data_IF_972911942072
#
_entry.id   IF_972911942072
#
_cell.length_a   1.000
_cell.length_b   1.000
_cell.length_c   1.000
_cell.angle_alpha   90.00
_cell.angle_beta   90.00
_cell.angle_gamma   90.00
#
_symmetry.space_group_name_H-M   'P 1'
#
loop_
_entity.id
_entity.type
_entity.pdbx_description
1 polymer ?
#
# COMPACT_ATOMS: atom_id res chain seq x y z
N UNK A 1 -3.71 -17.53 16.46
CA UNK A 1 -4.39 -16.70 17.64
C UNK A 1 -4.08 -15.75 17.23
N UNK A 2 -4.75 -14.30 17.51
CA UNK A 2 -4.48 -13.20 16.83
C UNK A 2 -4.23 -12.01 18.03
N UNK A 3 -3.48 -11.11 17.49
CA UNK A 3 -3.10 -9.82 18.11
C UNK A 3 -4.10 -8.80 17.71
N UNK A 4 -4.09 -7.95 19.11
CA UNK A 4 -4.34 -6.73 18.94
C UNK A 4 -3.89 -5.51 19.63
N UNK A 5 -3.62 -4.92 18.94
CA UNK A 5 -3.22 -3.20 18.99
C UNK A 5 -3.87 -2.20 19.67
N UNK A 6 -4.39 -1.88 20.77
CA UNK A 6 -5.50 -0.96 21.27
C UNK A 6 -4.92 0.84 21.89
N UNK A 7 -3.59 0.58 21.69
CA UNK A 7 -2.69 1.81 22.66
C UNK A 7 -1.58 1.72 21.40
N UNK A 8 -0.19 2.75 21.81
CA UNK A 8 0.81 2.98 21.77
C UNK A 8 1.34 2.22 21.59
N UNK A 9 2.10 1.72 20.82
CA UNK A 9 3.29 0.55 20.67
C UNK A 9 4.42 1.19 19.54
N UNK A 10 5.59 0.64 20.07
CA UNK A 10 6.96 1.53 19.93
C UNK A 10 7.28 0.26 18.56
N UNK A 11 7.42 0.37 17.29
CA UNK A 11 7.79 -0.31 16.07
C UNK A 11 9.65 -0.12 15.81
N UNK A 12 10.00 -1.59 15.34
CA UNK A 12 9.29 -2.32 14.92
C UNK A 12 8.11 -3.76 15.46
N UNK A 13 6.82 -3.58 14.64
CA UNK A 13 6.08 -4.61 15.63
C UNK A 13 6.26 -5.91 14.43
N UNK A 14 7.55 -6.87 15.37
CA UNK A 14 7.89 -7.84 14.59
C UNK A 14 6.73 -9.46 14.83
N UNK A 15 6.51 -9.44 13.53
CA UNK A 15 4.92 -10.58 13.33
C UNK A 15 5.59 -11.72 13.70
N UNK A 16 5.26 -13.10 14.78
CA UNK A 16 5.00 -14.20 14.68
C UNK A 16 4.02 -14.65 13.76
N UNK A 17 3.81 -16.01 13.54
CA UNK A 17 2.30 -16.78 13.44
C UNK A 17 1.41 -16.40 14.62
N UNK A 18 1.54 -16.58 15.48
CA UNK A 18 0.63 -15.88 16.75
C UNK A 18 0.00 -14.82 16.52
N UNK A 19 0.28 -13.62 15.85
CA UNK A 19 -0.24 -12.40 15.73
C UNK A 19 -0.98 -12.30 14.57
N UNK A 20 -1.37 -13.69 13.69
CA UNK A 20 -1.73 -13.65 12.46
C UNK A 20 -2.86 -13.94 12.88
N UNK A 21 -4.48 -13.02 12.69
CA UNK A 21 -4.59 -12.13 12.17
C UNK A 21 -4.03 -10.77 13.15
N UNK A 22 -3.27 -9.54 12.51
CA UNK A 22 -3.09 -8.60 13.31
C UNK A 22 -4.27 -7.63 13.36
N UNK A 23 -4.79 -6.98 14.38
CA UNK A 23 -5.69 -5.87 14.35
C UNK A 23 -4.95 -4.62 15.34
N UNK A 24 -5.31 -3.37 14.39
CA UNK A 24 -4.91 -2.47 15.08
C UNK A 24 -6.19 -1.34 15.12
N UNK A 25 -6.73 -1.68 16.71
CA UNK A 25 -8.19 -0.71 17.08
C UNK A 25 -7.71 1.18 16.22
N UNK A 26 -9.04 1.68 16.50
CA UNK A 26 -8.99 3.38 16.64
C UNK A 26 -7.86 4.23 17.56
N UNK A 27 -8.07 3.66 18.19
CA UNK A 27 -6.99 4.13 19.66
C UNK A 27 -5.74 3.44 19.23
N UNK A 28 -5.29 2.24 18.71
CA UNK A 28 -3.88 1.79 18.49
C UNK A 28 -3.08 2.40 17.48
N UNK A 29 -2.05 3.08 18.01
CA UNK A 29 -1.05 3.31 17.17
C UNK A 29 0.88 2.75 17.43
N UNK A 30 0.95 2.17 16.22
CA UNK A 30 2.53 1.58 15.70
C UNK A 30 3.17 3.14 15.39
N UNK A 31 4.25 3.59 16.30
CA UNK A 31 5.49 4.47 15.48
C UNK A 31 6.60 4.19 15.49
N UNK A 32 7.42 3.95 14.05
CA UNK A 32 8.78 3.93 14.63
C UNK A 32 9.59 5.05 14.22
N UNK A 33 10.65 4.88 14.90
CA UNK A 33 11.85 6.44 14.76
C UNK A 33 12.86 5.58 14.05
N UNK A 34 13.53 6.52 13.38
CA UNK A 34 14.81 6.29 12.60
C UNK A 34 14.49 5.26 11.93
N UNK A 35 15.19 4.31 11.03
CA UNK A 35 15.07 3.10 9.83
C UNK A 35 14.08 2.11 10.28
N UNK A 36 13.59 1.81 10.89
CA UNK A 36 12.68 0.86 11.33
C UNK A 36 11.66 0.68 10.54
N UNK A 37 10.63 -0.12 9.88
CA UNK A 37 9.25 -0.34 9.74
C UNK A 37 8.33 -0.41 10.51
N UNK A 38 7.31 0.28 10.43
CA UNK A 38 6.25 0.28 11.72
C UNK A 38 5.98 -1.52 11.74
N UNK A 39 5.92 -2.11 11.00
CA UNK A 39 5.05 -3.48 11.54
C UNK A 39 5.90 -4.61 10.31
N UNK A 40 6.87 -5.88 10.45
CA UNK A 40 7.50 -6.58 9.73
C UNK A 40 6.75 -8.18 10.03
N UNK A 41 6.12 -8.52 8.42
CA UNK A 41 5.73 -9.91 8.36
C UNK A 41 7.11 -10.50 7.95
N UNK A 42 7.10 -11.82 8.46
CA UNK A 42 8.33 -12.50 7.55
C UNK A 42 7.95 -13.42 6.31
N UNK A 43 8.81 -14.76 5.89
CA UNK A 43 8.26 -15.22 4.57
C UNK A 43 7.60 -16.28 4.81
N UNK A 44 7.08 -17.13 3.80
CA UNK A 44 5.90 -18.33 4.09
C UNK A 44 4.84 -18.26 4.75
N UNK A 45 4.16 -17.07 5.08
CA UNK A 45 2.99 -16.92 5.78
C UNK A 45 2.10 -15.90 4.81
N UNK A 46 1.16 -16.05 4.84
CA UNK A 46 0.10 -15.08 4.40
C UNK A 46 -0.49 -14.14 5.51
N UNK A 47 0.05 -12.92 5.85
CA UNK A 47 -0.39 -11.97 7.07
C UNK A 47 -1.80 -10.96 6.82
N UNK A 48 -2.64 -11.67 7.45
CA UNK A 48 -3.69 -10.47 7.53
C UNK A 48 -3.79 -9.57 9.07
N UNK A 49 -3.83 -8.05 8.34
CA UNK A 49 -3.63 -7.09 8.87
C UNK A 49 -5.24 -6.26 8.73
N UNK A 50 -5.71 -5.50 9.91
CA UNK A 50 -6.41 -5.01 9.92
C UNK A 50 -6.08 -3.52 10.53
N UNK A 51 -6.44 -2.27 9.93
CA UNK A 51 -5.84 -1.11 10.80
C UNK A 51 -6.92 -0.16 10.75
N UNK A 52 -7.26 -0.13 11.66
CA UNK A 52 -8.36 1.35 12.23
C UNK A 52 -7.87 2.17 12.87
N UNK A 53 -5.97 2.36 13.15
CA UNK A 53 -5.78 2.84 13.84
C UNK A 53 -4.64 3.71 13.35
N UNK A 54 -3.41 4.09 13.63
CA UNK A 54 -2.46 5.04 12.82
C UNK A 54 -1.04 3.65 13.16
N UNK A 55 -0.31 3.61 11.57
CA UNK A 55 0.66 2.84 11.63
C UNK A 55 1.77 4.15 10.91
N UNK A 56 3.00 4.61 11.86
CA UNK A 56 3.44 5.48 11.02
C UNK A 56 5.12 5.02 11.09
N UNK A 57 6.11 5.30 10.13
CA UNK A 57 7.62 5.15 10.09
C UNK A 57 7.76 6.16 9.68
N UNK A 58 9.29 6.71 10.09
CA UNK A 58 9.90 8.29 10.16
C UNK A 58 10.91 7.78 8.85
N UNK A 59 11.45 6.70 8.63
CA UNK A 59 12.17 6.59 7.55
C UNK A 59 12.32 5.09 6.76
N UNK A 60 11.88 3.78 7.91
CA UNK A 60 10.93 2.80 6.99
C UNK A 60 10.01 2.46 6.88
N UNK A 61 9.14 1.66 6.55
CA UNK A 61 8.29 1.19 5.89
C UNK A 61 6.91 1.26 6.22
N UNK A 62 5.88 1.65 6.54
CA UNK A 62 4.88 1.60 7.47
C UNK A 62 4.40 0.22 7.54
N UNK A 63 4.43 -0.20 6.52
CA UNK A 63 4.19 -1.93 6.86
C UNK A 63 4.80 -2.65 5.99
N UNK A 64 5.55 -3.86 6.33
CA UNK A 64 6.78 -4.59 5.57
C UNK A 64 6.62 -5.64 5.36
N UNK A 65 5.77 -6.83 4.08
CA UNK A 65 5.39 -7.89 4.74
C UNK A 65 6.41 -8.84 3.45
N UNK A 66 6.76 -9.42 4.19
CA UNK A 66 8.12 -10.45 3.33
C UNK A 66 6.83 -11.60 2.37
N UNK A 67 6.19 -11.67 3.26
CA UNK A 67 4.88 -12.97 2.68
C UNK A 67 4.10 -12.70 1.79
N UNK A 68 3.41 -12.95 1.63
CA UNK A 68 1.81 -12.58 0.98
C UNK A 68 1.02 -12.01 2.57
N UNK A 69 0.48 -10.67 1.80
CA UNK A 69 -0.66 -9.63 2.52
C UNK A 69 -2.11 -9.60 2.03
N UNK A 70 -2.73 -9.76 3.50
CA UNK A 70 -4.32 -9.53 3.14
C UNK A 70 -4.37 -8.26 4.03
N UNK A 71 -4.01 -6.53 3.46
CA UNK A 71 -4.38 -5.64 4.64
C UNK A 71 -5.62 -5.11 3.89
N UNK A 72 -6.41 -5.00 5.05
CA UNK A 72 -7.44 -3.92 5.35
C UNK A 72 -7.22 -2.77 6.27
N UNK A 73 -7.69 -1.32 5.93
CA UNK A 73 -7.35 -0.31 6.32
C UNK A 73 -8.60 1.20 5.97
N UNK A 74 -8.93 1.08 7.21
CA UNK A 74 -9.93 2.34 7.82
C UNK A 74 -8.94 3.22 8.61
N UNK A 75 -8.02 3.09 8.75
CA UNK A 75 -6.87 4.14 9.66
C UNK A 75 -5.83 4.82 8.64
N UNK A 76 -4.90 5.13 8.96
CA UNK A 76 -3.30 5.50 8.33
C UNK A 76 -2.54 4.62 8.68
N UNK A 77 -1.86 4.57 7.04
CA UNK A 77 -0.56 4.01 7.16
C UNK A 77 0.48 5.01 6.52
N UNK A 78 1.66 4.89 6.67
CA UNK A 78 2.64 5.85 6.23
C UNK A 78 3.90 5.30 6.59
N UNK A 79 4.96 5.58 5.68
CA UNK A 79 6.63 5.49 6.05
C UNK A 79 7.15 5.73 4.68
N UNK A 80 8.44 5.58 4.26
CA UNK A 80 9.00 5.61 3.11
C UNK A 80 9.01 4.95 2.34
N UNK A 81 8.28 4.00 2.10
CA UNK A 81 6.65 2.96 1.29
C UNK A 81 5.91 2.89 2.80
N UNK A 82 4.70 3.37 2.31
CA UNK A 82 3.58 3.20 2.88
C UNK A 82 3.40 1.37 3.30
N UNK A 83 2.84 1.09 2.37
CA UNK A 83 2.51 -0.43 2.38
C UNK A 83 3.49 -1.26 1.64
N UNK A 84 4.04 -2.09 2.15
CA UNK A 84 4.54 -3.03 0.84
C UNK A 84 4.91 -4.67 1.18
N UNK A 85 4.30 -5.38 0.04
CA UNK A 85 3.79 -7.31 0.39
C UNK A 85 5.00 -7.62 -0.80
N UNK A 86 5.59 -8.08 -0.37
CA UNK A 86 7.20 -8.70 -1.30
C UNK A 86 6.77 -10.06 -1.87
N UNK A 87 5.55 -10.53 -1.78
CA UNK A 87 4.65 -11.99 -2.20
C UNK A 87 3.44 -11.84 -2.98
N UNK A 88 3.05 -11.00 -2.95
CA UNK A 88 1.58 -10.72 -3.61
C UNK A 88 0.49 -9.87 -2.39
N UNK A 89 -0.39 -9.93 -3.44
CA UNK A 89 -1.51 -10.25 -1.99
C UNK A 89 -2.57 -9.08 -1.90
N UNK A 90 -3.36 -8.68 -1.15
CA UNK A 90 -4.51 -7.89 -1.54
C UNK A 90 -4.35 -6.71 -0.44
N UNK A 91 -4.58 -5.11 -1.01
CA UNK A 91 -5.27 -3.99 0.09
C UNK A 91 -6.39 -3.59 -0.36
N UNK A 92 -6.92 -3.59 0.80
CA UNK A 92 -8.13 -2.77 0.77
C UNK A 92 -8.17 -1.56 1.88
N UNK A 93 -7.94 -0.52 0.90
CA UNK A 93 -7.98 0.72 1.98
C UNK A 93 -9.90 1.47 1.86
N UNK A 94 -10.25 0.93 2.73
CA UNK A 94 -11.58 1.55 3.13
C UNK A 94 -11.81 3.17 2.93
N UNK A 95 -13.54 3.70 3.10
CA UNK A 95 -13.65 4.68 3.53
C UNK A 95 -13.32 5.29 4.71
N UNK A 96 -12.58 6.39 5.04
CA UNK A 96 -11.55 6.77 6.20
C UNK A 96 -10.32 6.57 6.37
N UNK A 97 -9.87 5.61 5.36
CA UNK A 97 -8.13 4.92 5.09
C UNK A 97 -7.74 5.93 4.37
N UNK A 98 -6.17 6.18 4.88
CA UNK A 98 -5.52 6.91 4.15
C UNK A 98 -3.66 6.07 4.06
N UNK A 99 -2.91 6.02 2.73
CA UNK A 99 -2.48 5.31 2.98
C UNK A 99 -0.97 5.89 2.17
N UNK A 100 -0.18 6.54 2.67
CA UNK A 100 0.87 7.29 2.40
C UNK A 100 2.59 7.45 2.33
N UNK A 101 2.86 6.56 1.27
CA UNK A 101 4.11 6.81 0.62
C UNK A 101 4.74 8.33 0.51
N UNK A 102 6.17 8.31 1.47
CA UNK A 102 6.91 9.50 1.94
C UNK A 102 8.21 9.77 1.55
N UNK A 103 8.67 8.75 1.53
CA UNK A 103 9.93 8.15 0.18
C UNK A 103 10.30 9.22 -0.59
N UNK A 104 11.67 9.77 -0.89
CA UNK A 104 12.13 10.65 -1.99
C UNK A 104 11.57 10.30 -3.20
N UNK A 105 11.09 10.87 -4.44
CA UNK A 105 11.36 10.81 -5.68
C UNK A 105 12.76 10.67 -6.41
N UNK A 106 12.56 9.62 -7.63
CA UNK A 106 13.66 9.31 -8.47
C UNK A 106 14.95 8.78 -7.50
N UNK A 107 13.76 7.42 -6.72
CA UNK A 107 14.68 6.68 -5.82
C UNK A 107 14.50 5.17 -6.58
N UNK A 108 13.56 5.10 -7.67
CA UNK A 108 13.27 3.82 -8.38
C UNK A 108 11.71 3.36 -7.60
N UNK A 109 11.27 2.40 -8.07
CA UNK A 109 10.60 1.08 -7.13
C UNK A 109 10.74 0.48 -6.07
N UNK A 110 9.70 0.73 -4.58
CA UNK A 110 10.10 0.44 -3.33
C UNK A 110 11.04 1.90 -2.79
N UNK A 111 10.43 2.78 -3.27
CA UNK A 111 10.57 4.16 -2.58
C UNK A 111 10.15 5.28 -2.64
N UNK A 112 8.86 6.15 -1.34
CA UNK A 112 8.35 6.64 -2.15
C UNK A 112 6.49 6.03 -2.37
N UNK A 113 6.05 4.83 -2.75
CA UNK A 113 4.88 4.72 -3.00
C UNK A 113 3.83 4.50 -1.65
N UNK A 114 2.87 4.52 -2.18
CA UNK A 114 1.80 4.74 -1.54
C UNK A 114 1.65 2.91 -1.04
N UNK A 115 1.36 2.11 -2.07
CA UNK A 115 1.02 0.83 -2.01
C UNK A 115 2.59 0.00 -2.96
N UNK A 116 3.20 -0.46 -2.14
CA UNK A 116 4.14 -1.32 -3.30
C UNK A 116 3.79 -2.97 -2.86
N UNK A 117 3.52 -3.63 -4.35
CA UNK A 117 3.00 -5.15 -4.48
C UNK A 117 4.24 -6.09 -5.54
N UNK A 118 5.28 -6.54 -5.10
CA UNK A 118 6.18 -7.60 -5.78
C UNK A 118 6.07 -9.13 -5.34
N UNK A 119 6.84 -9.30 -6.25
CA UNK A 119 7.06 -11.30 -6.00
C UNK A 119 6.39 -12.14 -6.73
N UNK A 120 4.86 -11.63 -6.76
CA UNK A 120 3.37 -12.04 -7.21
C UNK A 120 2.81 -11.13 -7.36
N UNK A 121 1.75 -11.40 -7.79
CA UNK A 121 0.65 -10.46 -8.54
C UNK A 121 -0.33 -9.93 -7.36
N UNK A 122 -0.32 -8.92 -7.96
CA UNK A 122 -1.56 -7.73 -6.15
C UNK A 122 -2.52 -7.55 -6.80
N UNK A 123 -3.49 -7.63 -5.46
CA UNK A 123 -4.89 -6.46 -6.13
C UNK A 123 -4.96 -5.06 -4.84
N UNK A 124 -5.01 -4.27 -4.98
CA UNK A 124 -5.04 -2.67 -4.11
C UNK A 124 -6.97 -2.30 -5.10
N UNK A 125 -7.85 -2.28 -4.12
CA UNK A 125 -8.91 -1.83 -3.81
C UNK A 125 -9.13 -0.60 -2.92
N UNK A 126 -9.44 0.25 -3.71
CA UNK A 126 -9.15 1.99 -2.95
C UNK A 126 -10.21 2.56 -2.95
N UNK A 127 -10.93 2.63 -1.58
CA UNK A 127 -12.23 3.36 -1.43
C UNK A 127 -11.97 5.29 -0.72
N UNK A 128 -10.75 5.57 -0.82
CA UNK A 128 -10.47 6.85 0.03
C UNK A 128 -8.51 6.76 -0.79
N UNK A 129 -8.34 7.40 0.13
CA UNK A 129 -6.90 8.25 -0.47
C UNK A 129 -5.58 7.03 -0.30
N UNK A 130 -5.07 7.01 -1.33
CA UNK A 130 -4.17 6.53 -1.38
C UNK A 130 -2.63 7.67 -2.43
N UNK A 131 -1.83 7.78 -1.58
CA UNK A 131 -0.91 9.01 -1.89
C UNK A 131 0.83 8.29 -1.96
N UNK A 132 1.24 8.45 -2.98
CA UNK A 132 2.65 8.23 -2.88
C UNK A 132 3.40 9.30 -3.63
N UNK A 133 4.63 9.93 -2.82
CA UNK A 133 5.53 11.31 -3.34
C UNK A 133 6.37 10.22 -4.55
N UNK A 134 6.70 9.36 -4.88
CA UNK A 134 6.83 8.77 -6.10
C UNK A 134 5.78 8.16 -6.44
N UNK A 135 5.32 6.91 -6.25
CA UNK A 135 4.00 6.07 -6.62
C UNK A 135 2.92 6.14 -5.84
N UNK A 136 1.59 6.00 -6.60
CA UNK A 136 0.35 6.04 -5.44
C UNK A 136 0.40 4.77 -5.93
N UNK A 137 0.47 3.93 -6.74
CA UNK A 137 0.28 2.35 -6.36
C UNK A 137 1.24 1.50 -7.70
N UNK A 138 2.28 1.10 -7.16
CA UNK A 138 3.30 -0.23 -7.76
C UNK A 138 3.34 -1.30 -8.00
N UNK A 139 2.91 -2.13 -9.00
CA UNK A 139 3.11 -3.54 -9.09
C UNK A 139 4.38 -3.67 -9.50
N UNK A 140 4.87 -5.31 -9.09
CA UNK A 140 6.05 -5.31 -9.83
C UNK A 140 6.15 -6.63 -10.44
N UNK A 141 4.62 -7.63 -10.61
CA UNK A 141 4.10 -8.83 -11.24
C UNK A 141 3.29 -8.75 -11.93
N UNK A 142 2.03 -7.82 -12.16
CA UNK A 142 1.01 -7.41 -12.53
C UNK A 142 -0.26 -7.10 -11.54
N UNK A 143 -1.57 -7.68 -11.91
CA UNK A 143 -2.46 -7.30 -10.51
C UNK A 143 -3.61 -6.85 -11.47
N UNK A 144 -4.63 -6.38 -10.69
CA UNK A 144 -6.16 -5.79 -10.82
C UNK A 144 -5.99 -4.25 -9.61
N UNK A 145 -6.08 -3.11 -9.65
CA UNK A 145 -6.36 -1.98 -9.26
C UNK A 145 -7.49 -1.51 -9.72
N UNK A 146 -8.80 -1.82 -8.44
CA UNK A 146 -9.55 -1.07 -8.40
C UNK A 146 -9.68 0.58 -7.67
N UNK A 147 -9.87 1.37 -8.35
CA UNK A 147 -9.66 2.90 -7.90
C UNK A 147 -11.64 3.37 -7.92
N UNK A 148 -11.96 4.07 -6.60
CA UNK A 148 -13.42 4.16 -6.46
C UNK A 148 -13.03 5.95 -5.89
N UNK A 149 -11.99 6.43 -5.25
CA UNK A 149 -12.00 7.47 -4.84
C UNK A 149 -10.08 8.15 -5.24
N UNK A 150 -9.46 8.33 -4.15
CA UNK A 150 -8.30 9.67 -5.26
C UNK A 150 -7.03 8.49 -4.91
N UNK A 151 -6.09 8.34 -5.73
CA UNK A 151 -4.83 7.66 -6.03
C UNK A 151 -3.80 8.64 -6.87
N UNK A 152 -2.99 9.51 -6.04
CA UNK A 152 -2.21 10.23 -6.37
C UNK A 152 -0.85 9.41 -6.30
N UNK A 153 0.20 9.86 -7.41
CA UNK A 153 1.68 9.32 -7.02
C UNK A 153 2.41 10.77 -7.42
N UNK A 154 3.41 10.93 -7.68
CA UNK A 154 4.79 12.25 -7.80
C UNK A 154 4.83 11.77 -9.54
N UNK A 155 5.60 10.53 -9.50
CA UNK A 155 6.06 10.00 -10.54
C UNK A 155 4.74 9.52 -11.57
N UNK A 156 4.02 8.42 -10.77
CA UNK A 156 3.22 7.68 -11.90
C UNK A 156 2.05 7.92 -10.72
N UNK A 157 0.59 7.64 -10.89
CA UNK A 157 -0.25 7.26 -9.88
C UNK A 157 -0.74 5.98 -9.96
N UNK A 158 -0.36 5.15 -10.79
CA UNK A 158 -0.26 3.39 -10.97
C UNK A 158 0.46 3.43 -11.79
N UNK A 159 1.25 2.87 -11.64
CA UNK A 159 2.60 1.90 -12.22
C UNK A 159 2.56 0.21 -12.70
N UNK A 160 2.19 -0.85 -13.01
CA UNK A 160 2.58 -1.74 -12.82
C UNK A 160 3.57 -2.75 -14.40
N UNK A 161 4.16 -3.24 -13.93
CA UNK A 161 5.13 -3.57 -14.89
C UNK A 161 5.07 -5.60 -14.37
N UNK A 162 6.35 -6.16 -14.96
CA UNK A 162 6.55 -7.59 -15.09
C UNK A 162 5.64 -8.26 -15.64
N UNK A 163 4.38 -8.28 -15.22
CA UNK A 163 3.19 -8.65 -15.93
C UNK A 163 1.90 -7.96 -16.55
N UNK A 164 0.75 -8.56 -17.48
CA UNK A 164 -0.11 -7.92 -17.47
C UNK A 164 -0.81 -7.14 -16.03
N UNK A 165 -1.65 -5.74 -16.49
CA UNK A 165 -2.13 -5.47 -15.44
C UNK A 165 -3.30 -4.52 -15.61
N UNK A 166 -4.64 -4.77 -14.96
CA UNK A 166 -5.51 -4.44 -14.74
C UNK A 166 -6.52 -2.85 -13.99
N UNK A 167 -6.36 -1.76 -14.51
CA UNK A 167 -7.20 -0.58 -14.18
C UNK A 167 -8.62 -0.40 -14.30
N UNK A 168 -9.04 -0.31 -13.39
CA UNK A 168 -10.50 -0.15 -13.28
C UNK A 168 -10.92 1.23 -12.06
N UNK A 169 -11.14 2.68 -12.95
CA UNK A 169 -11.00 3.48 -12.33
C UNK A 169 -12.55 3.99 -12.76
N UNK A 170 -13.15 4.55 -11.26
CA UNK A 170 -13.86 5.27 -11.50
C UNK A 170 -14.02 6.67 -10.12
N UNK A 171 -12.60 7.03 -9.97
CA UNK A 171 -12.39 8.13 -8.79
C UNK A 171 -11.51 8.89 -9.53
N UNK A 172 -10.40 9.73 -9.51
CA UNK A 172 -9.18 9.89 -9.69
C UNK A 172 -7.95 9.28 -9.56
N UNK A 173 -7.37 9.07 -10.30
CA UNK A 173 -5.83 8.76 -10.41
C UNK A 173 -4.74 10.03 -11.48
N UNK A 174 -3.94 10.40 -10.39
CA UNK A 174 -2.70 11.66 -10.58
C UNK A 174 -1.54 11.28 -10.57
N UNK A 175 -0.94 11.75 -11.57
CA UNK A 175 0.40 11.64 -11.38
C UNK A 175 1.26 13.06 -11.46
N UNK A 176 2.11 13.83 -11.15
CA UNK A 176 2.76 14.92 -11.35
C UNK A 176 3.71 15.04 -12.22
N UNK A 177 4.24 14.06 -12.41
CA UNK A 177 6.07 14.16 -13.16
C UNK A 177 5.45 13.30 -14.63
N UNK A 178 5.35 12.07 -14.30
CA UNK A 178 4.82 10.82 -15.59
C UNK A 178 3.36 10.52 -15.90
N UNK A 179 2.94 9.26 -15.89
CA UNK A 179 2.12 8.85 -16.15
C UNK A 179 0.65 8.39 -14.74
N UNK A 180 -0.51 8.75 -15.24
CA UNK A 180 -1.56 8.72 -14.73
C UNK A 180 -1.84 7.03 -14.41
N UNK A 181 -1.40 6.64 -15.34
CA UNK A 181 -1.72 5.23 -15.51
C UNK A 181 -0.52 4.25 -16.39
N UNK A 182 0.75 3.67 -15.76
CA UNK A 182 1.68 2.95 -16.72
C UNK A 182 1.71 1.38 -16.63
N UNK A 183 0.99 0.66 -17.79
CA UNK A 183 1.31 -0.58 -17.59
C UNK A 183 2.36 -1.34 -19.18
N UNK A 184 3.64 -1.76 -18.30
CA UNK A 184 4.31 -2.08 -18.91
C UNK A 184 4.68 -3.06 -19.67
N UNK A 185 3.68 -4.18 -19.77
CA UNK A 185 3.57 -5.65 -19.95
C UNK A 185 2.29 -5.31 -20.67
N UNK A 186 1.53 -4.25 -20.90
CA UNK A 186 0.44 -4.37 -21.53
C UNK A 186 -0.70 -4.73 -20.51
N UNK A 187 -2.18 -4.62 -20.31
CA UNK A 187 -3.08 -5.16 -19.99
C UNK A 187 -4.25 -4.05 -20.57
N UNK A 188 -4.95 -3.60 -19.53
CA UNK A 188 -6.30 -2.79 -19.81
C UNK A 188 -6.38 -1.83 -18.67
N UNK A 189 -6.75 -0.32 -19.13
CA UNK A 189 -7.53 0.57 -18.34
C UNK A 189 -8.74 0.77 -18.72
N UNK A 190 -10.17 0.99 -17.81
CA UNK A 190 -11.31 1.19 -17.69
C UNK A 190 -11.14 2.14 -17.02
N UNK A 191 -11.63 2.98 -17.71
CA UNK A 191 -12.04 4.44 -17.02
C UNK A 191 -13.69 4.86 -16.87
N UNK A 192 -14.02 4.93 -15.96
CA UNK A 192 -15.76 5.43 -15.82
C UNK A 192 -16.53 7.03 -16.52
N UNK A 193 -17.36 6.92 -16.71
CA UNK A 193 -17.90 8.50 -16.63
C UNK A 193 -17.59 8.98 -15.98
N UNK A 194 -16.84 9.87 -15.69
CA UNK A 194 -16.97 11.29 -14.46
C UNK A 194 -15.51 10.43 -14.06
N UNK A 195 -15.12 9.67 -14.60
CA UNK A 195 -14.10 9.41 -14.08
C UNK A 195 -12.29 10.18 -14.32
N UNK A 196 -11.62 10.26 -13.34
CA UNK A 196 -10.05 11.00 -14.65
C UNK A 196 -8.91 10.13 -14.54
N UNK A 197 -8.06 10.12 -15.36
CA UNK A 197 -6.68 9.63 -14.91
C UNK A 197 -5.86 10.82 -16.10
N UNK A 198 -4.98 11.48 -15.06
CA UNK A 198 -4.30 12.54 -15.33
C UNK A 198 -2.89 12.92 -14.84
#
# INVERSE_FOLDING_TARGET
MSTTISSSTTGPVVLGTTDNPLTITSTGTVTSTGPADGIDGGTGTTWTITNAGVVSAASGNGVSLAGSGIVGNTGSISGKDALVLKAGGSVTNNVGGSISGLGALGAGLGSGAGVDITGAAGTVTNNSTISGVAYGVGFGAGGLVTNTSSITGGEDGVIIQGAIGTVSNSGSITATVDDGVALFAGGSVTNASGASIS
#
